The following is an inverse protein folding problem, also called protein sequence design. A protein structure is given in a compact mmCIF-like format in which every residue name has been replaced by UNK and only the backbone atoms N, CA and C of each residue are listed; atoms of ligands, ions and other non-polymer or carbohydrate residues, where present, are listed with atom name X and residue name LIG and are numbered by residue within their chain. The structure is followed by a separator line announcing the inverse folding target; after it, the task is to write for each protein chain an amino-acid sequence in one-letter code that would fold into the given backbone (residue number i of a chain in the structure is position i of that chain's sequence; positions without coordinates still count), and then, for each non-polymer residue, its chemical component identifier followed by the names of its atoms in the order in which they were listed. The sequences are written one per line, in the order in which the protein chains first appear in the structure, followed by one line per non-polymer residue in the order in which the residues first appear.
data_IF_761858130085
#
_entry.id   IF_761858130085
#
_cell.length_a   1.000
_cell.length_b   1.000
_cell.length_c   1.000
_cell.angle_alpha   90.00
_cell.angle_beta   90.00
_cell.angle_gamma   90.00
#
_symmetry.space_group_name_H-M   'P 1'
#
loop_
_entity.id
_entity.type
_entity.pdbx_description
1 polymer ?
#
# COMPACT_ATOMS: atom_id res chain seq x y z
N UNK A 1 -45.75 -24.57 -25.75
CA UNK A 1 -46.06 -24.37 -24.37
C UNK A 1 -44.76 -25.34 -23.84
N UNK A 2 -45.13 -25.04 -22.16
CA UNK A 2 -44.65 -25.97 -21.40
C UNK A 2 -42.85 -24.85 -21.06
N UNK A 3 -42.66 -24.80 -20.05
CA UNK A 3 -43.15 -24.28 -18.76
C UNK A 3 -41.83 -23.86 -17.61
N UNK A 4 -41.94 -22.60 -17.60
CA UNK A 4 -40.75 -21.87 -16.45
C UNK A 4 -41.96 -21.48 -15.43
N UNK A 5 -42.45 -22.41 -14.40
CA UNK A 5 -42.91 -21.85 -13.45
C UNK A 5 -42.52 -22.33 -12.23
N UNK A 6 -41.36 -21.55 -11.38
CA UNK A 6 -40.77 -22.09 -10.53
C UNK A 6 -40.60 -20.84 -9.93
N UNK A 7 -41.98 -21.08 -8.54
CA UNK A 7 -41.89 -19.83 -7.77
C UNK A 7 -40.96 -19.06 -7.35
N UNK A 8 -40.76 -17.51 -7.64
CA UNK A 8 -40.05 -17.14 -6.98
C UNK A 8 -40.75 -16.10 -6.14
N UNK A 9 -40.57 -16.45 -4.73
CA UNK A 9 -41.22 -15.68 -3.21
C UNK A 9 -40.94 -14.51 -3.45
N UNK A 10 -40.05 -14.10 -4.28
CA UNK A 10 -39.60 -12.55 -3.83
C UNK A 10 -39.95 -11.62 -4.68
N UNK A 11 -41.40 -11.99 -5.52
CA UNK A 11 -41.68 -11.09 -6.10
C UNK A 11 -42.67 -9.70 -5.44
N UNK A 12 -42.22 -9.14 -5.49
CA UNK A 12 -42.69 -7.50 -4.81
C UNK A 12 -43.46 -7.10 -5.75
N UNK A 13 -44.23 -6.25 -5.10
CA UNK A 13 -45.53 -5.46 -6.43
C UNK A 13 -45.21 -4.66 -6.99
N UNK A 14 -44.11 -4.00 -7.04
CA UNK A 14 -43.49 -2.44 -7.54
C UNK A 14 -43.72 -3.32 -9.11
N UNK A 15 -43.35 -4.22 -9.74
CA UNK A 15 -43.17 -3.99 -10.93
C UNK A 15 -44.55 -3.50 -12.13
N UNK A 16 -45.56 -3.75 -11.38
CA UNK A 16 -46.55 -2.90 -12.63
C UNK A 16 -46.41 -1.78 -12.98
N UNK A 17 -45.45 -0.60 -12.34
CA UNK A 17 -44.93 0.45 -13.58
C UNK A 17 -43.45 0.66 -13.96
N UNK A 18 -43.24 -0.69 -15.11
CA UNK A 18 -41.74 -0.22 -16.00
C UNK A 18 -42.30 -0.53 -16.98
N UNK A 19 -42.03 0.77 -17.93
CA UNK A 19 -42.62 0.40 -19.60
C UNK A 19 -41.15 -0.14 -19.84
N UNK A 20 -41.45 -1.53 -20.69
CA UNK A 20 -40.47 -1.96 -21.51
C UNK A 20 -39.40 -1.20 -22.33
N UNK A 21 -38.63 -0.81 -21.73
CA UNK A 21 -37.60 0.47 -22.60
C UNK A 21 -36.93 -0.92 -23.85
N UNK A 22 -37.63 -0.94 -24.79
CA UNK A 22 -36.37 -1.60 -25.52
C UNK A 22 -35.29 -1.35 -25.69
N UNK A 23 -34.06 -1.58 -25.03
CA UNK A 23 -32.92 -1.28 -25.39
C UNK A 23 -32.89 -1.74 -26.51
N UNK A 24 -32.23 -0.93 -27.66
CA UNK A 24 -32.48 -1.29 -29.05
C UNK A 24 -30.84 -2.19 -28.77
N UNK A 25 -31.29 -3.19 -30.06
CA UNK A 25 -30.20 -4.04 -29.81
C UNK A 25 -28.38 -3.62 -29.78
N UNK A 26 -28.43 -2.83 -30.94
CA UNK A 26 -27.54 -2.03 -30.99
C UNK A 26 -26.57 -1.62 -29.95
N UNK A 27 -26.93 -0.86 -28.69
CA UNK A 27 -26.43 -0.64 -27.41
C UNK A 27 -25.74 -2.06 -26.32
N UNK A 28 -26.59 -3.08 -26.41
CA UNK A 28 -26.04 -4.67 -26.23
C UNK A 28 -24.96 -5.23 -27.07
N UNK A 29 -24.86 -4.56 -27.93
CA UNK A 29 -23.63 -5.15 -28.85
C UNK A 29 -22.50 -4.16 -28.29
N UNK A 30 -22.76 -2.80 -28.46
CA UNK A 30 -21.89 -1.94 -28.32
C UNK A 30 -21.28 -1.80 -26.74
N UNK A 31 -21.99 -2.33 -25.80
CA UNK A 31 -21.62 -3.00 -24.42
C UNK A 31 -21.15 -4.19 -24.61
N UNK A 32 -21.35 -5.26 -25.13
CA UNK A 32 -21.12 -6.80 -24.72
C UNK A 32 -19.25 -6.25 -25.70
N UNK A 33 -19.30 -5.62 -26.91
CA UNK A 33 -18.19 -5.11 -27.27
C UNK A 33 -17.14 -4.59 -26.55
N UNK A 34 -17.67 -3.54 -25.83
CA UNK A 34 -16.61 -3.09 -24.93
C UNK A 34 -16.07 -3.73 -23.75
N UNK A 35 -17.50 -4.65 -23.19
CA UNK A 35 -16.94 -5.62 -21.62
C UNK A 35 -16.00 -6.70 -22.50
N UNK A 36 -15.78 -7.47 -23.83
CA UNK A 36 -14.78 -8.08 -24.04
C UNK A 36 -13.59 -7.52 -24.06
N UNK A 37 -13.97 -6.21 -24.83
CA UNK A 37 -12.34 -5.50 -25.59
C UNK A 37 -11.40 -5.19 -23.52
N UNK A 38 -12.98 -5.46 -22.71
CA UNK A 38 -12.17 -4.81 -21.13
C UNK A 38 -11.25 -6.15 -21.28
N UNK A 39 -12.35 -7.59 -21.13
CA UNK A 39 -11.93 -8.65 -20.77
C UNK A 39 -10.54 -8.93 -21.29
N UNK A 40 -10.55 -9.30 -22.47
CA UNK A 40 -9.11 -9.25 -23.40
C UNK A 40 -7.98 -8.55 -23.09
N UNK A 41 -8.09 -7.67 -22.45
CA UNK A 41 -6.70 -6.43 -21.82
C UNK A 41 -6.70 -6.89 -20.71
N UNK A 42 -7.63 -7.09 -20.08
CA UNK A 42 -6.95 -7.76 -18.40
C UNK A 42 -6.52 -9.78 -18.63
N UNK A 43 -7.25 -10.24 -19.92
CA UNK A 43 -6.29 -11.62 -19.97
C UNK A 43 -4.83 -11.26 -20.37
N UNK A 44 -5.19 -10.29 -21.32
CA UNK A 44 -3.26 -9.56 -21.97
C UNK A 44 -2.49 -9.37 -21.01
N UNK A 45 -2.59 -9.06 -19.77
CA UNK A 45 -2.20 -8.40 -18.44
C UNK A 45 -2.04 -9.82 -17.96
N UNK A 46 -3.02 -10.56 -17.85
CA UNK A 46 -2.75 -12.36 -17.20
C UNK A 46 -1.62 -12.93 -17.50
N UNK A 47 -1.49 -13.12 -19.09
CA UNK A 47 -0.38 -13.62 -19.75
C UNK A 47 1.23 -12.86 -19.40
N UNK A 48 1.01 -11.52 -19.99
CA UNK A 48 2.32 -10.28 -19.53
C UNK A 48 2.87 -10.93 -17.98
N UNK A 49 1.90 -11.25 -17.07
CA UNK A 49 2.51 -11.22 -15.26
C UNK A 49 3.11 -12.92 -15.62
N UNK A 50 2.51 -13.78 -16.60
CA UNK A 50 3.39 -15.39 -16.29
C UNK A 50 4.58 -15.65 -16.65
N UNK A 51 4.82 -14.56 -17.21
CA UNK A 51 6.56 -13.92 -17.65
C UNK A 51 7.24 -13.17 -16.95
N UNK A 52 6.69 -13.52 -15.23
CA UNK A 52 7.01 -12.82 -14.48
C UNK A 52 7.98 -13.94 -13.22
N UNK A 53 7.99 -15.11 -13.72
CA UNK A 53 8.65 -16.19 -12.95
C UNK A 53 10.37 -15.60 -12.55
N UNK A 54 10.39 -14.65 -12.49
CA UNK A 54 11.83 -13.72 -11.81
C UNK A 54 11.11 -13.65 -10.04
N UNK A 55 9.80 -13.41 -10.15
CA UNK A 55 9.22 -12.90 -8.92
C UNK A 55 8.23 -13.55 -7.88
N UNK A 56 8.62 -14.72 -7.86
CA UNK A 56 8.10 -15.91 -6.72
C UNK A 56 8.64 -15.77 -5.82
N UNK A 57 8.63 -14.53 -4.71
CA UNK A 57 9.12 -14.81 -3.32
C UNK A 57 7.71 -14.82 -2.90
N UNK A 58 7.87 -16.39 -2.88
CA UNK A 58 6.80 -16.61 -1.12
C UNK A 58 7.39 -16.27 0.43
N UNK A 59 6.00 -15.63 0.81
CA UNK A 59 5.96 -15.29 1.95
C UNK A 59 7.37 -15.18 2.84
N UNK A 60 8.09 -14.43 3.73
CA UNK A 60 9.86 -14.39 4.25
C UNK A 60 9.77 -15.66 5.06
N UNK A 61 10.77 -16.60 5.15
CA UNK A 61 10.59 -17.28 5.92
C UNK A 61 10.94 -17.09 7.39
N UNK A 62 10.59 -18.48 8.39
CA UNK A 62 11.01 -17.87 9.68
C UNK A 62 11.72 -16.84 10.05
N UNK A 63 13.34 -17.21 9.89
CA UNK A 63 13.79 -16.85 9.78
C UNK A 63 14.71 -14.72 9.21
N UNK A 64 14.07 -14.89 7.86
CA UNK A 64 13.40 -13.59 7.17
C UNK A 64 12.55 -13.08 7.82
N UNK A 65 11.93 -13.24 8.74
CA UNK A 65 10.64 -12.55 9.25
C UNK A 65 10.97 -12.37 10.78
N UNK A 66 11.71 -13.30 11.61
CA UNK A 66 12.56 -12.50 12.71
C UNK A 66 13.98 -11.69 12.72
N UNK A 67 14.10 -11.79 11.27
CA UNK A 67 15.19 -10.74 11.22
C UNK A 67 14.72 -9.09 11.09
N UNK A 68 12.99 -9.24 10.58
CA UNK A 68 12.24 -8.04 9.49
C UNK A 68 12.25 -7.44 10.97
N UNK A 69 11.47 -8.31 12.07
CA UNK A 69 11.06 -8.00 13.47
C UNK A 69 11.99 -7.31 14.35
N UNK A 70 13.26 -8.00 14.02
CA UNK A 70 14.32 -7.57 15.13
C UNK A 70 15.20 -6.25 14.72
N UNK A 71 14.74 -5.99 12.96
CA UNK A 71 15.60 -4.32 12.41
C UNK A 71 14.38 -3.39 12.55
N UNK A 72 13.16 -3.74 12.81
CA UNK A 72 12.09 -2.73 12.84
C UNK A 72 12.16 -2.66 14.24
N UNK A 73 12.27 -2.97 15.16
CA UNK A 73 12.29 -3.25 16.71
C UNK A 73 13.95 -2.13 17.18
N UNK A 74 14.79 -2.07 16.38
CA UNK A 74 15.49 -1.52 17.00
C UNK A 74 15.58 -0.25 15.90
N UNK A 75 14.82 0.00 15.16
CA UNK A 75 14.82 1.34 14.31
C UNK A 75 13.64 2.17 14.98
N UNK A 76 12.92 1.44 15.94
CA UNK A 76 11.77 1.85 16.82
C UNK A 76 12.32 2.43 17.98
N UNK A 77 13.05 1.40 18.68
CA UNK A 77 14.04 1.99 19.50
C UNK A 77 14.48 3.51 19.32
N UNK A 78 14.94 3.90 18.34
CA UNK A 78 15.74 5.14 17.81
C UNK A 78 15.37 5.82 16.79
N UNK A 79 13.82 5.85 17.12
CA UNK A 79 13.10 6.40 16.16
C UNK A 79 13.04 8.00 16.19
N UNK A 80 13.18 8.54 17.38
CA UNK A 80 13.30 10.18 17.29
C UNK A 80 14.95 10.47 17.32
N UNK A 81 15.92 9.69 17.17
CA UNK A 81 16.87 9.91 17.33
C UNK A 81 17.50 10.26 15.49
N UNK A 82 18.06 11.56 15.46
CA UNK A 82 18.29 12.08 13.68
C UNK A 82 19.54 11.36 13.35
N UNK A 83 20.56 10.46 14.69
CA UNK A 83 21.51 10.07 13.74
C UNK A 83 21.40 8.87 13.71
N UNK A 84 20.42 7.89 13.64
CA UNK A 84 19.96 6.59 13.32
C UNK A 84 20.30 6.30 11.87
N UNK A 85 21.58 5.46 12.09
CA UNK A 85 22.13 5.48 10.98
C UNK A 85 23.07 3.60 10.67
N UNK A 86 23.38 3.32 9.42
CA UNK A 86 23.49 1.96 9.12
C UNK A 86 24.74 1.45 10.16
N UNK A 87 25.27 2.21 10.67
CA UNK A 87 26.33 1.53 11.78
C UNK A 87 25.91 1.41 13.29
N UNK A 88 25.16 2.07 13.64
CA UNK A 88 24.13 2.53 14.60
C UNK A 88 23.27 0.59 14.74
N UNK A 89 22.49 0.67 13.84
CA UNK A 89 21.56 -0.57 13.53
C UNK A 89 22.57 -1.48 13.43
N UNK A 90 23.90 -1.67 12.80
CA UNK A 90 24.69 -2.75 12.77
C UNK A 90 25.13 -3.68 14.03
N UNK A 91 25.50 -2.11 15.56
CA UNK A 91 25.92 -2.37 16.74
C UNK A 91 24.66 -3.05 17.10
N UNK A 92 23.12 -2.66 17.37
CA UNK A 92 22.21 -2.81 18.00
C UNK A 92 21.37 -4.21 17.71
N UNK A 93 21.94 -4.90 16.50
CA UNK A 93 21.56 -6.21 16.10
C UNK A 93 22.27 -6.83 15.97
N UNK A 94 23.69 -7.19 16.43
CA UNK A 94 25.09 -7.32 15.88
C UNK A 94 25.13 -8.18 14.58
N UNK A 95 25.18 -7.31 13.89
CA UNK A 95 25.95 -7.74 12.36
C UNK A 95 26.27 -7.24 11.24
N UNK A 96 26.86 -7.88 10.46
CA UNK A 96 28.21 -6.89 9.56
C UNK A 96 27.34 -5.40 8.61
N UNK A 97 27.97 -4.88 8.51
CA UNK A 97 27.66 -3.58 7.34
C UNK A 97 26.57 -4.07 6.20
N UNK A 98 27.89 -5.22 5.46
CA UNK A 98 27.18 -6.14 3.82
C UNK A 98 26.41 -6.82 4.02
N UNK A 99 26.07 -7.78 5.34
CA UNK A 99 25.14 -8.49 5.35
C UNK A 99 23.99 -8.01 5.56
N UNK A 100 23.76 -6.82 6.37
CA UNK A 100 22.65 -6.03 6.78
C UNK A 100 22.19 -5.26 5.45
N UNK A 101 22.80 -4.54 4.69
CA UNK A 101 22.31 -4.53 3.44
C UNK A 101 22.06 -5.37 2.17
N UNK A 102 22.75 -6.48 2.49
CA UNK A 102 22.11 -7.70 1.64
C UNK A 102 20.67 -8.18 1.92
N UNK A 103 20.89 -7.96 2.81
CA UNK A 103 19.41 -8.55 4.07
C UNK A 103 17.88 -7.87 3.84
N UNK A 104 18.42 -6.48 3.76
CA UNK A 104 17.36 -5.38 4.11
C UNK A 104 16.74 -5.38 2.53
N UNK A 105 18.13 -5.57 1.59
CA UNK A 105 17.88 -5.11 0.14
C UNK A 105 17.10 -6.31 -0.30
N UNK A 106 17.57 -7.57 -0.22
CA UNK A 106 16.62 -8.74 -0.64
C UNK A 106 15.31 -8.84 -0.35
N UNK A 107 15.23 -8.35 1.14
CA UNK A 107 13.94 -8.56 1.50
C UNK A 107 13.05 -7.45 1.56
N UNK A 108 13.26 -6.00 1.05
CA UNK A 108 12.26 -4.93 1.40
C UNK A 108 13.02 -4.67 -0.43
N UNK A 109 13.58 -4.55 -0.88
CA UNK A 109 13.85 -3.82 -2.56
C UNK A 109 14.63 -2.73 -1.99
N UNK A 110 14.60 -2.35 -0.84
CA UNK A 110 15.42 -0.82 -0.05
C UNK A 110 16.86 -0.66 0.13
N UNK A 111 17.56 0.67 0.10
CA UNK A 111 18.93 0.19 0.59
C UNK A 111 18.54 0.39 2.29
N UNK A 112 19.25 0.15 3.51
CA UNK A 112 19.20 0.63 4.87
C UNK A 112 18.26 2.06 5.26
N UNK A 113 19.05 2.92 3.99
CA UNK A 113 18.76 4.42 4.54
C UNK A 113 17.39 4.64 3.97
N UNK A 114 16.98 3.99 3.15
CA UNK A 114 15.38 4.16 2.57
C UNK A 114 14.63 3.34 3.48
N UNK A 115 15.35 2.34 3.54
CA UNK A 115 14.29 1.33 4.75
C UNK A 115 13.60 2.29 6.07
N UNK A 116 14.69 2.81 7.11
CA UNK A 116 14.88 3.70 7.72
C UNK A 116 13.77 4.88 7.55
N UNK A 117 14.16 5.34 6.39
CA UNK A 117 13.25 6.29 5.91
C UNK A 117 12.00 5.76 5.83
N UNK A 118 11.46 4.89 5.60
CA UNK A 118 10.44 4.40 5.08
C UNK A 118 9.73 3.90 6.04
N UNK A 119 10.19 3.19 6.82
CA UNK A 119 9.72 2.97 8.88
C UNK A 119 9.42 4.54 9.59
N UNK A 120 10.22 5.22 9.50
CA UNK A 120 9.93 6.82 9.78
C UNK A 120 8.67 7.29 9.07
N UNK A 121 8.72 7.55 7.73
CA UNK A 121 7.42 7.91 7.15
C UNK A 121 6.34 7.09 7.50
N UNK A 122 6.05 5.66 7.90
CA UNK A 122 4.74 5.05 8.41
C UNK A 122 4.60 5.42 9.50
N UNK A 123 5.31 5.30 10.40
CA UNK A 123 5.06 5.94 12.04
C UNK A 123 4.67 7.81 12.17
N UNK A 124 5.28 8.41 11.57
CA UNK A 124 4.58 9.86 10.81
C UNK A 124 2.86 10.05 10.46
N UNK A 125 2.77 8.86 9.74
CA UNK A 125 1.19 8.62 9.06
C UNK A 125 0.67 8.56 10.37
N UNK A 126 1.27 7.49 11.13
CA UNK A 126 0.28 7.20 12.46
C UNK A 126 -0.28 8.44 12.90
N UNK A 127 1.04 9.17 13.57
CA UNK A 127 0.98 10.12 14.40
C UNK A 127 -0.09 11.93 14.30
N UNK A 128 0.05 11.92 12.50
CA UNK A 128 -0.48 12.99 11.90
C UNK A 128 -1.86 12.25 11.84
N UNK A 129 -2.23 11.47 11.77
CA UNK A 129 -3.46 10.88 11.88
C UNK A 129 -4.64 10.51 13.39
N UNK A 130 -3.53 10.54 14.13
CA UNK A 130 -3.88 10.66 15.92
C UNK A 130 -4.07 12.39 16.10
N UNK A 131 -3.70 13.42 14.90
CA UNK A 131 -3.85 15.21 15.69
C UNK A 131 -3.45 15.51 16.46
N UNK A 132 -2.87 14.68 17.55
CA UNK A 132 -2.61 15.23 18.67
C UNK A 132 -0.98 16.17 18.90
N UNK A 133 -0.47 16.19 17.74
CA UNK A 133 0.92 16.95 17.34
C UNK A 133 1.01 17.68 15.82
N UNK A 134 1.86 18.55 15.77
CA UNK A 134 1.79 19.63 14.99
C UNK A 134 2.50 19.12 14.15
N UNK A 135 2.58 19.48 13.12
CA UNK A 135 4.12 18.97 11.79
C UNK A 135 5.25 19.12 12.07
N UNK A 136 5.29 19.72 13.13
CA UNK A 136 7.24 19.88 13.36
C UNK A 136 7.23 19.02 14.51
N UNK A 137 6.21 19.15 15.45
CA UNK A 137 6.58 17.91 16.39
C UNK A 137 6.48 16.54 15.80
N UNK A 138 5.59 16.31 14.77
CA UNK A 138 5.72 14.96 14.34
C UNK A 138 7.11 14.64 13.88
N UNK A 139 7.45 15.43 12.91
CA UNK A 139 8.92 15.64 12.42
C UNK A 139 9.71 15.20 13.46
N UNK A 140 10.14 15.88 14.80
CA UNK A 140 11.45 16.09 15.43
C UNK A 140 10.76 13.99 16.03
N UNK A 141 9.58 13.79 16.51
CA UNK A 141 8.89 12.83 17.07
C UNK A 141 9.75 11.55 15.69
N UNK A 142 9.78 11.63 14.60
CA UNK A 142 10.12 10.82 14.20
C UNK A 142 11.62 10.82 13.28
N UNK A 143 12.61 11.37 14.20
CA UNK A 143 13.71 11.66 14.19
C UNK A 143 14.20 12.57 12.67
N UNK A 144 13.45 13.21 12.51
CA UNK A 144 14.03 14.46 11.63
C UNK A 144 14.17 15.82 12.44
N UNK A 145 15.49 16.32 12.18
CA UNK A 145 15.98 17.54 12.42
C UNK A 145 15.33 18.64 12.38
N UNK A 146 15.03 18.23 10.71
CA UNK A 146 14.64 20.28 10.06
C UNK A 146 13.12 19.54 9.59
N UNK A 147 11.90 20.24 10.69
CA UNK A 147 10.25 20.04 9.47
C UNK A 147 10.73 20.26 8.17
N UNK A 148 11.26 21.09 7.70
CA UNK A 148 10.78 21.12 6.12
C UNK A 148 11.49 20.44 5.40
N UNK A 149 12.31 19.94 5.46
CA UNK A 149 13.11 18.86 4.85
C UNK A 149 12.20 17.45 5.19
N UNK A 150 11.64 17.17 6.14
CA UNK A 150 10.68 16.47 6.66
C UNK A 150 9.47 16.77 5.68
N UNK A 151 9.20 17.85 5.22
CA UNK A 151 8.00 17.75 4.90
C UNK A 151 8.08 17.63 3.43
N UNK A 152 9.20 17.86 2.73
CA UNK A 152 9.56 17.48 1.63
C UNK A 152 9.73 15.79 0.94
N UNK A 153 10.35 15.20 1.94
CA UNK A 153 10.18 14.06 2.14
C UNK A 153 8.91 13.17 2.07
N UNK A 154 8.26 13.51 3.14
CA UNK A 154 6.75 13.68 2.97
C UNK A 154 5.92 13.19 1.58
N UNK A 155 6.42 14.76 1.35
CA UNK A 155 5.38 15.13 -0.14
C UNK A 155 6.17 14.33 -0.92
N UNK A 156 7.51 14.40 -1.27
CA UNK A 156 7.83 13.19 -2.11
C UNK A 156 7.36 11.87 -2.48
N UNK A 157 6.68 11.24 -1.13
CA UNK A 157 6.69 9.67 -0.76
C UNK A 157 5.10 9.34 -1.09
N UNK A 158 4.02 10.21 -0.38
CA UNK A 158 2.40 9.88 -0.45
C UNK A 158 1.97 11.29 -1.62
N UNK A 159 2.73 12.09 -1.79
CA UNK A 159 2.22 12.79 -2.87
C UNK A 159 1.54 14.26 -2.35
N UNK A 160 0.88 13.97 -1.72
CA UNK A 160 0.78 15.35 -0.44
C UNK A 160 1.61 16.03 0.80
N UNK A 161 1.41 17.27 1.52
CA UNK A 161 2.09 17.36 1.88
C UNK A 161 1.69 16.99 3.52
N UNK A 162 2.29 16.91 4.92
CA UNK A 162 1.85 16.52 6.29
C UNK A 162 0.75 16.87 6.22
N UNK A 163 0.94 18.65 6.10
CA UNK A 163 -0.47 19.17 6.84
C UNK A 163 -1.96 18.89 5.93
N UNK A 164 -1.85 18.38 4.89
CA UNK A 164 -3.13 18.09 3.76
C UNK A 164 -3.27 16.80 4.07
N UNK A 165 -2.66 15.95 4.69
CA UNK A 165 -2.53 14.48 5.03
C UNK A 165 -3.30 14.52 6.49
N UNK A 166 -2.78 15.48 7.08
CA UNK A 166 -3.73 15.65 8.67
C UNK A 166 -5.25 15.83 8.24
N UNK A 167 -5.16 16.75 7.78
CA UNK A 167 -6.30 17.23 7.42
C UNK A 167 -7.46 16.52 6.62
N UNK A 168 -6.75 15.29 5.83
CA UNK A 168 -7.93 14.40 5.44
C UNK A 168 -8.63 13.32 5.49
N UNK A 169 -7.64 12.60 7.00
CA UNK A 169 -8.22 11.65 7.67
C UNK A 169 -8.26 10.44 6.58
N UNK A 170 -7.46 10.25 5.52
CA UNK A 170 -7.63 8.95 4.91
C UNK A 170 -6.20 8.04 5.42
N UNK A 171 -7.14 6.99 6.16
CA UNK A 171 -6.46 5.59 6.37
C UNK A 171 -5.90 5.12 4.63
N UNK A 172 -4.50 5.07 4.86
CA UNK A 172 -4.46 4.42 3.49
C UNK A 172 -3.75 2.55 4.36
#
# INVERSE_FOLDING_TARGET
MRAYLIDNPFMNPVTEKLEVIILPSTLYEDITGYITQLLSKTNALSAQMQNQSKYQRIAPNPSEQAFLKQILAAIEKHMDNPDLSMPLLQAEIHISRSMLYRRVKALTGLSPSEFICNVRMKKACSLLSERQYNISEVAYKVGFNDPRYFSQCFKKKFGKAPSTFRRCGIII
#
